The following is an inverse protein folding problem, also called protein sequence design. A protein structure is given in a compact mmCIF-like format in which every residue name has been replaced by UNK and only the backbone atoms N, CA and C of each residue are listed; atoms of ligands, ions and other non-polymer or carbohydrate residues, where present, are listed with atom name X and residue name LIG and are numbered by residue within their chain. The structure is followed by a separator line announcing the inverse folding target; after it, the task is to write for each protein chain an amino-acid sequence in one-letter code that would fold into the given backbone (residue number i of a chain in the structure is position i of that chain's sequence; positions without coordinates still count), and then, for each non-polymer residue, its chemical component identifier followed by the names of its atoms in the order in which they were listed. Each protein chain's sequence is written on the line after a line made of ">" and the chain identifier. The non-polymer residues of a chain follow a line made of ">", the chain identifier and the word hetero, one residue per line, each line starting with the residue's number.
data_IF_199228173953
#
_entry.id   IF_199228173953
#
_cell.length_a   1.000
_cell.length_b   1.000
_cell.length_c   1.000
_cell.angle_alpha   90.00
_cell.angle_beta   90.00
_cell.angle_gamma   90.00
#
_symmetry.space_group_name_H-M   'P 1'
#
loop_
_entity.id
_entity.type
_entity.pdbx_description
1 polymer ?
#
# COMPACT_ATOMS: atom_id res chain seq x y z
N UNK A 1 -3.99 -45.97 -6.82
CA UNK A 1 -4.08 -45.49 -5.43
C UNK A 1 -3.57 -43.99 -5.11
N UNK A 2 -2.97 -43.87 -5.73
CA UNK A 2 -1.93 -42.61 -5.48
C UNK A 2 -2.54 -41.31 -6.49
N UNK A 3 -3.23 -41.85 -8.16
CA UNK A 3 -3.90 -41.06 -8.94
C UNK A 3 -5.30 -40.28 -8.57
N UNK A 4 -5.77 -41.38 -7.93
CA UNK A 4 -7.08 -41.47 -7.35
C UNK A 4 -7.09 -40.51 -5.87
N UNK A 5 -6.24 -40.23 -5.54
CA UNK A 5 -6.18 -39.67 -4.66
C UNK A 5 -6.07 -37.93 -4.97
N UNK A 6 -5.15 -37.53 -6.02
CA UNK A 6 -4.78 -36.41 -6.46
C UNK A 6 -5.91 -36.06 -7.65
N UNK A 7 -6.68 -37.19 -7.58
CA UNK A 7 -7.44 -36.44 -8.53
C UNK A 7 -9.16 -36.30 -7.51
N UNK A 8 -9.27 -36.96 -6.50
CA UNK A 8 -9.90 -36.58 -5.45
C UNK A 8 -9.49 -35.29 -4.50
N UNK A 9 -7.94 -34.80 -4.54
CA UNK A 9 -7.70 -33.30 -3.66
C UNK A 9 -7.81 -32.54 -5.11
N UNK A 10 -7.96 -32.42 -6.03
CA UNK A 10 -8.35 -31.37 -6.82
C UNK A 10 -9.23 -31.56 -7.07
N UNK A 11 -10.90 -32.47 -6.97
CA UNK A 11 -12.29 -32.09 -7.17
C UNK A 11 -12.20 -31.54 -6.13
N UNK A 12 -11.83 -31.76 -4.99
CA UNK A 12 -12.24 -31.24 -3.48
C UNK A 12 -11.61 -29.57 -3.65
N UNK A 13 -10.53 -29.08 -4.31
CA UNK A 13 -9.89 -27.86 -4.30
C UNK A 13 -10.76 -26.92 -5.13
N UNK A 14 -11.15 -27.79 -6.51
CA UNK A 14 -12.17 -26.94 -7.09
C UNK A 14 -13.33 -26.72 -6.95
N UNK A 15 -14.19 -27.89 -5.89
CA UNK A 15 -15.43 -27.62 -5.35
C UNK A 15 -15.06 -26.15 -4.23
N UNK A 16 -14.20 -26.11 -3.72
CA UNK A 16 -13.72 -25.13 -2.40
C UNK A 16 -13.43 -23.79 -3.37
N UNK A 17 -12.70 -23.74 -4.82
CA UNK A 17 -12.93 -22.68 -5.16
C UNK A 17 -14.06 -22.38 -6.29
N UNK A 18 -14.94 -22.91 -6.03
CA UNK A 18 -16.60 -22.74 -6.74
C UNK A 18 -17.53 -21.82 -5.63
N UNK A 19 -17.04 -21.94 -4.41
CA UNK A 19 -17.90 -21.67 -3.25
C UNK A 19 -17.36 -20.06 -2.99
N UNK A 20 -16.13 -19.78 -3.43
CA UNK A 20 -15.62 -18.44 -3.02
C UNK A 20 -16.26 -17.17 -3.59
N UNK A 21 -16.58 -15.97 -3.00
CA UNK A 21 -17.42 -14.79 -3.86
C UNK A 21 -16.27 -14.06 -4.42
N UNK A 22 -16.75 -14.06 -5.71
CA UNK A 22 -16.00 -13.90 -6.92
C UNK A 22 -16.19 -11.44 -6.67
N UNK A 23 -15.16 -11.06 -6.76
CA UNK A 23 -14.19 -9.92 -6.35
C UNK A 23 -13.74 -9.41 -7.80
N UNK A 24 -14.65 -8.68 -8.43
CA UNK A 24 -13.85 -7.81 -9.58
C UNK A 24 -12.41 -7.02 -9.19
N UNK A 25 -11.17 -7.42 -9.69
CA UNK A 25 -10.06 -6.51 -9.70
C UNK A 25 -10.34 -5.31 -9.62
N UNK A 26 -10.66 -4.83 -10.58
CA UNK A 26 -11.19 -3.33 -11.40
C UNK A 26 -11.61 -2.49 -9.78
N UNK A 27 -12.96 -3.26 -9.61
CA UNK A 27 -13.59 -2.58 -8.19
C UNK A 27 -12.55 -2.67 -7.04
N UNK A 28 -11.84 -4.03 -6.96
CA UNK A 28 -10.56 -4.07 -5.23
C UNK A 28 -9.83 -2.85 -5.37
N UNK A 29 -9.29 -2.57 -6.80
CA UNK A 29 -8.21 -1.46 -7.01
C UNK A 29 -8.81 -0.21 -6.74
N UNK A 30 -9.98 -0.19 -7.30
CA UNK A 30 -10.67 1.33 -6.77
C UNK A 30 -11.01 1.61 -5.48
N UNK A 31 -11.24 0.50 -4.95
CA UNK A 31 -11.74 0.57 -3.20
C UNK A 31 -10.26 0.87 -2.77
N UNK A 32 -9.52 -0.07 -2.88
CA UNK A 32 -7.81 0.08 -2.34
C UNK A 32 -7.44 1.65 -2.74
N UNK A 33 -7.80 2.50 -3.65
CA UNK A 33 -6.71 3.78 -3.62
C UNK A 33 -7.58 4.45 -3.24
N UNK A 34 -9.38 4.37 -2.82
CA UNK A 34 -10.04 5.57 -2.02
C UNK A 34 -9.77 5.28 -0.93
N UNK A 35 -9.81 4.16 -0.06
CA UNK A 35 -9.40 3.43 1.05
C UNK A 35 -7.94 3.86 1.97
N UNK A 36 -6.89 3.93 0.52
CA UNK A 36 -5.76 3.98 1.46
C UNK A 36 -5.47 5.55 0.69
N UNK A 37 -5.72 6.64 -0.02
CA UNK A 37 -5.63 7.58 0.08
C UNK A 37 -6.24 8.40 1.25
N UNK A 38 -7.49 8.05 2.01
CA UNK A 38 -8.15 8.50 2.96
C UNK A 38 -7.61 8.33 4.16
N UNK A 39 -7.32 6.91 4.16
CA UNK A 39 -6.42 6.18 5.16
C UNK A 39 -5.09 6.97 5.73
N UNK A 40 -4.35 7.55 4.68
CA UNK A 40 -2.73 8.28 4.94
C UNK A 40 -2.93 9.48 5.38
N UNK A 41 -4.08 10.08 4.61
CA UNK A 41 -4.75 11.80 5.40
C UNK A 41 -4.71 11.58 6.91
N UNK A 42 -6.16 10.83 6.57
CA UNK A 42 -6.33 10.80 8.21
C UNK A 42 -5.54 10.31 9.47
N UNK A 43 -4.35 9.63 8.54
CA UNK A 43 -3.84 8.97 9.96
C UNK A 43 -2.44 9.86 10.12
N UNK A 44 -2.21 10.47 9.24
CA UNK A 44 -1.59 12.39 9.42
C UNK A 44 -2.26 13.18 10.46
N UNK A 45 -3.62 13.36 10.06
CA UNK A 45 -4.70 14.25 10.50
C UNK A 45 -5.13 13.77 11.97
N UNK A 46 -4.83 12.78 12.21
CA UNK A 46 -4.85 12.22 13.79
C UNK A 46 -3.67 12.55 14.80
N UNK A 47 -2.58 12.84 14.07
CA UNK A 47 -1.31 13.91 14.89
C UNK A 47 -0.28 12.33 15.30
N UNK A 48 -0.68 11.16 14.85
CA UNK A 48 0.15 10.15 15.70
C UNK A 48 1.34 9.76 14.37
N UNK A 49 1.76 10.38 13.52
CA UNK A 49 2.33 10.22 12.67
C UNK A 49 1.98 9.60 11.41
N UNK A 50 2.59 9.51 10.02
CA UNK A 50 1.68 9.19 9.12
C UNK A 50 2.46 7.58 8.80
N UNK A 51 2.01 7.04 7.75
CA UNK A 51 2.73 6.04 7.18
C UNK A 51 4.25 5.81 6.94
N UNK A 52 5.20 4.93 7.32
CA UNK A 52 6.70 5.30 7.35
C UNK A 52 6.57 5.76 5.06
N UNK A 53 5.97 4.58 4.49
CA UNK A 53 6.50 5.31 3.28
C UNK A 53 6.18 7.18 2.44
N UNK A 54 4.82 6.86 3.30
CA UNK A 54 4.37 8.25 3.00
C UNK A 54 4.76 9.45 3.66
N UNK A 55 5.45 9.14 4.80
CA UNK A 55 6.59 10.09 5.36
C UNK A 55 7.38 11.05 4.56
N UNK A 56 8.12 10.43 3.31
CA UNK A 56 9.09 10.86 2.63
C UNK A 56 8.76 12.05 1.86
N UNK A 57 7.48 11.46 1.08
CA UNK A 57 6.83 12.76 0.44
C UNK A 57 6.39 13.75 1.02
N UNK A 58 5.73 13.26 2.54
CA UNK A 58 5.59 14.23 3.12
C UNK A 58 6.10 15.43 3.68
N UNK A 59 7.45 15.11 4.08
CA UNK A 59 8.47 15.75 4.75
C UNK A 59 8.78 16.69 3.54
N UNK A 60 8.98 16.20 2.30
CA UNK A 60 9.13 16.69 0.82
C UNK A 60 8.32 18.33 0.75
N UNK A 61 6.91 18.16 1.17
CA UNK A 61 5.86 19.07 1.25
C UNK A 61 5.83 19.88 2.10
N UNK A 62 6.31 19.48 3.62
CA UNK A 62 6.74 20.94 4.57
C UNK A 62 7.68 21.56 4.13
N UNK A 63 8.85 21.04 3.73
CA UNK A 63 10.46 21.51 3.48
C UNK A 63 9.84 22.68 2.13
N UNK A 64 9.00 22.10 1.22
CA UNK A 64 8.96 22.83 -0.12
C UNK A 64 7.45 23.11 -0.33
N UNK A 65 6.65 24.30 0.73
CA UNK A 65 5.41 24.15 0.72
C UNK A 65 4.72 24.87 -0.60
N UNK A 66 5.78 24.88 -1.73
CA UNK A 66 5.24 25.53 -3.04
C UNK A 66 4.12 23.93 -3.78
N UNK A 67 4.81 23.01 -3.60
CA UNK A 67 4.19 21.79 -4.17
C UNK A 67 3.44 20.97 -2.78
N UNK A 68 2.00 20.54 -3.15
CA UNK A 68 1.52 19.65 -2.41
C UNK A 68 1.97 18.28 -2.29
N UNK A 69 1.05 17.43 -0.88
CA UNK A 69 1.24 16.27 -0.53
C UNK A 69 1.14 15.44 -1.78
N UNK A 70 0.26 15.79 -2.50
CA UNK A 70 -0.46 14.60 -3.77
C UNK A 70 1.04 14.99 -4.67
N UNK A 71 0.99 15.75 -4.97
CA UNK A 71 2.47 15.94 -6.10
C UNK A 71 3.68 16.00 -6.10
N UNK A 72 3.92 15.66 -4.56
CA UNK A 72 5.32 14.85 -4.02
C UNK A 72 5.08 13.78 -3.96
N UNK A 73 3.80 12.91 -3.38
CA UNK A 73 3.48 11.58 -3.45
C UNK A 73 3.91 10.81 -4.62
N UNK A 74 2.89 11.49 -6.08
CA UNK A 74 3.33 10.94 -7.37
C UNK A 74 5.03 11.16 -8.25
N UNK A 75 5.61 12.05 -7.57
CA UNK A 75 7.00 12.22 -7.79
C UNK A 75 7.84 11.23 -7.52
N UNK A 76 7.60 11.12 -6.30
CA UNK A 76 8.48 10.12 -5.34
C UNK A 76 8.28 8.75 -6.05
N UNK A 77 6.73 8.41 -6.08
CA UNK A 77 7.00 7.36 -7.29
C UNK A 77 7.03 6.89 -8.41
N UNK A 78 7.07 7.90 -9.06
CA UNK A 78 7.71 8.17 -10.17
C UNK A 78 9.54 7.28 -10.74
N UNK A 79 10.02 8.11 -9.08
CA UNK A 79 11.46 7.60 -9.00
C UNK A 79 11.35 5.76 -8.83
N UNK A 80 10.09 5.47 -7.83
CA UNK A 80 9.98 4.19 -7.25
C UNK A 80 9.98 3.50 -8.35
N UNK A 81 9.41 3.77 -9.52
CA UNK A 81 9.05 3.41 -10.79
C UNK A 81 10.31 3.27 -12.18
N UNK A 82 10.78 4.02 -11.84
CA UNK A 82 12.38 4.06 -12.21
C UNK A 82 12.94 3.49 -11.96
N UNK A 83 13.20 3.22 -10.40
CA UNK A 83 14.34 2.62 -9.93
C UNK A 83 13.90 0.83 -9.88
N UNK A 84 12.94 0.42 -10.11
CA UNK A 84 12.33 -0.92 -10.42
C UNK A 84 12.74 -0.98 -12.05
N UNK A 85 12.11 -0.36 -12.76
CA UNK A 85 13.14 -0.59 -14.35
C UNK A 85 14.86 -1.16 -14.23
N UNK A 86 15.11 -0.21 -13.91
CA UNK A 86 16.92 -0.04 -13.54
C UNK A 86 17.15 -1.69 -12.79
N UNK A 87 16.52 -1.89 -11.80
CA UNK A 87 16.75 -3.21 -11.51
C UNK A 87 16.29 -4.28 -12.26
N UNK A 88 15.18 -4.24 -12.84
CA UNK A 88 15.22 -5.41 -13.94
C UNK A 88 15.72 -4.97 -15.04
N UNK A 89 16.33 -4.31 -14.81
CA UNK A 89 17.18 -4.22 -16.68
C UNK A 89 16.34 -4.15 -17.83
N UNK A 90 14.92 -3.85 -17.66
CA UNK A 90 14.05 -3.78 -18.96
C UNK A 90 12.74 -3.14 -18.20
N UNK A 91 12.56 -2.73 -19.44
CA UNK A 91 11.16 -1.85 -19.76
C UNK A 91 9.95 -2.74 -19.59
N UNK A 92 9.28 -2.58 -18.38
CA UNK A 92 8.10 -3.10 -18.10
C UNK A 92 6.93 -1.95 -18.11
N UNK A 93 5.99 -1.99 -19.50
CA UNK A 93 4.61 -1.27 -19.49
C UNK A 93 3.96 -1.49 -18.34
N UNK A 94 3.39 -2.59 -17.87
CA UNK A 94 2.33 -2.46 -16.65
C UNK A 94 2.91 -1.68 -14.85
N UNK A 95 4.49 -1.16 -15.43
CA UNK A 95 4.90 -0.01 -14.31
C UNK A 95 4.40 1.35 -14.70
N UNK A 96 4.33 1.69 -15.73
CA UNK A 96 3.42 2.82 -15.97
C UNK A 96 1.92 3.10 -16.31
N UNK A 97 1.06 1.48 -16.14
CA UNK A 97 0.06 1.79 -15.27
C UNK A 97 -0.15 1.71 -14.14
N UNK A 98 0.53 1.84 -13.37
CA UNK A 98 1.25 1.80 -11.66
C UNK A 98 1.35 2.83 -11.42
N UNK A 99 1.79 3.74 -12.20
CA UNK A 99 2.17 5.57 -11.53
C UNK A 99 0.90 6.35 -12.35
N UNK A 100 0.22 5.80 -13.39
CA UNK A 100 -1.35 6.49 -13.60
C UNK A 100 -1.80 5.88 -12.76
N UNK A 101 -1.80 4.68 -11.58
CA UNK A 101 -2.88 4.84 -10.66
C UNK A 101 -2.27 5.82 -9.21
N UNK A 102 -1.10 5.94 -9.22
CA UNK A 102 0.06 6.85 -8.55
C UNK A 102 -0.69 8.17 -8.61
N UNK A 103 -0.70 8.48 -9.60
CA UNK A 103 -1.09 9.94 -9.73
C UNK A 103 -2.76 10.34 -9.31
N UNK A 104 -3.58 8.93 -9.84
CA UNK A 104 -4.65 9.42 -9.18
C UNK A 104 -4.80 9.39 -7.70
N UNK A 105 -4.17 8.88 -6.75
CA UNK A 105 -3.99 8.35 -5.15
C UNK A 105 -3.25 9.74 -4.97
N UNK A 106 -2.36 10.35 -5.60
CA UNK A 106 -1.94 11.88 -5.11
C UNK A 106 -2.68 13.01 -5.41
N UNK A 107 -3.65 12.82 -6.58
CA UNK A 107 -4.56 13.50 -6.37
C UNK A 107 -5.76 13.62 -5.51
N UNK A 108 -5.92 11.94 -4.98
CA UNK A 108 -6.79 12.06 -3.87
C UNK A 108 -6.30 12.44 -2.21
N UNK A 109 -5.21 12.18 -2.10
CA UNK A 109 -4.56 12.61 -0.81
C UNK A 109 -5.15 13.75 -1.24
N UNK A 110 -4.64 15.21 -1.83
CA UNK A 110 -4.92 16.74 -2.00
C UNK A 110 -6.22 16.60 -1.93
N UNK A 111 -7.16 15.78 -2.16
CA UNK A 111 -9.12 16.25 -2.42
C UNK A 111 -9.18 15.45 -1.04
N UNK A 112 -8.56 15.15 -0.34
CA UNK A 112 -8.66 14.44 1.19
C UNK A 112 -8.37 15.56 2.59
N UNK A 113 -7.00 15.99 1.93
CA UNK A 113 -6.42 16.89 2.44
C UNK A 113 -7.22 18.25 2.76
N UNK A 114 -8.35 18.30 1.65
CA UNK A 114 -8.33 20.05 1.45
C UNK A 114 -9.87 19.83 2.54
N UNK A 115 -10.37 18.44 3.39
CA UNK A 115 -11.83 18.68 3.80
C UNK A 115 -11.55 18.25 4.82
N UNK A 116 -10.25 17.49 5.37
CA UNK A 116 -10.08 16.76 6.46
C UNK A 116 -9.99 17.59 8.00
N UNK A 117 -9.82 18.77 7.74
CA UNK A 117 -9.80 20.02 8.81
C UNK A 117 -11.29 19.85 9.38
N UNK A 118 -12.29 19.63 8.28
CA UNK A 118 -13.49 19.74 8.96
C UNK A 118 -14.01 18.35 10.40
N UNK A 119 -13.06 17.54 10.61
CA UNK A 119 -13.52 16.96 11.34
C UNK A 119 -12.82 17.35 12.75
N UNK A 120 -13.40 16.89 14.30
CA UNK A 120 -12.89 17.75 15.11
C UNK A 120 -11.65 17.02 16.07
N UNK A 121 -11.16 17.85 16.54
CA UNK A 121 -9.41 16.88 16.95
C UNK A 121 -9.73 16.96 18.53
N UNK A 122 -10.24 16.33 18.97
CA UNK A 122 -10.62 16.48 20.01
C UNK A 122 -9.16 14.75 20.67
N UNK A 123 -8.92 14.25 21.54
CA UNK A 123 -7.93 13.61 22.17
C UNK A 123 -8.50 11.78 22.17
N UNK A 124 -9.34 11.64 22.19
CA UNK A 124 -10.08 10.40 22.43
C UNK A 124 -10.60 10.34 20.29
N UNK A 125 -11.14 11.24 19.85
CA UNK A 125 -10.85 11.29 18.42
C UNK A 125 -9.30 11.05 17.51
N UNK A 126 -8.61 11.88 17.75
CA UNK A 126 -7.24 11.18 17.25
C UNK A 126 -6.78 9.85 17.19
N UNK A 127 -7.13 9.24 18.68
CA UNK A 127 -6.70 7.88 18.87
C UNK A 127 -7.82 7.30 17.86
N UNK A 128 -8.99 7.19 17.53
CA UNK A 128 -9.61 6.65 17.05
C UNK A 128 -9.67 6.82 15.51
N UNK A 129 -9.03 7.94 15.00
CA UNK A 129 -8.25 8.35 13.50
C UNK A 129 -7.37 7.41 13.42
N UNK A 130 -6.52 7.34 14.29
CA UNK A 130 -5.28 6.39 13.93
C UNK A 130 -5.49 4.81 13.90
N UNK A 131 -6.94 4.59 14.78
CA UNK A 131 -6.96 3.41 14.54
C UNK A 131 -7.75 3.20 13.18
N UNK A 132 -8.59 3.90 12.99
CA UNK A 132 -9.44 3.43 11.86
C UNK A 132 -8.54 3.69 10.59
N UNK A 133 -7.69 5.04 10.49
CA UNK A 133 -6.46 4.86 9.06
C UNK A 133 -5.89 3.94 9.36
N UNK A 134 -5.04 3.37 10.44
CA UNK A 134 -4.16 1.94 10.37
C UNK A 134 -5.00 0.75 9.84
N UNK A 135 -6.42 0.53 10.12
CA UNK A 135 -7.07 -0.55 9.42
C UNK A 135 -7.19 -0.50 7.66
N UNK A 136 -7.85 0.96 7.90
CA UNK A 136 -8.21 1.02 6.43
C UNK A 136 -7.09 1.06 5.54
N UNK A 137 -5.68 1.55 5.70
CA UNK A 137 -3.91 0.90 5.16
C UNK A 137 -4.13 -0.41 4.89
N UNK A 138 -4.06 -0.99 6.10
CA UNK A 138 -4.23 -2.14 5.48
C UNK A 138 -4.90 -2.83 5.04
N UNK A 139 -6.25 -3.32 5.45
CA UNK A 139 -7.45 -3.89 4.37
C UNK A 139 -6.74 -2.79 2.52
N UNK A 140 -6.65 -1.81 2.36
CA UNK A 140 -6.31 -1.32 1.47
C UNK A 140 -5.08 -2.07 0.58
N UNK A 141 -3.94 -2.12 1.12
CA UNK A 141 -2.80 -2.59 0.69
C UNK A 141 -3.20 -4.49 0.41
N UNK A 142 -4.11 -5.01 1.34
CA UNK A 142 -4.30 -6.33 1.29
C UNK A 142 -5.34 -6.74 0.06
N UNK A 143 -5.89 -5.80 -0.25
CA UNK A 143 -6.82 -5.49 -1.56
C UNK A 143 -5.98 -5.03 -2.86
N UNK A 144 -5.74 -4.55 -3.00
CA UNK A 144 -4.16 -3.81 -3.98
C UNK A 144 -3.55 -5.14 -3.94
N UNK A 145 -2.93 -5.94 -3.28
CA UNK A 145 -2.06 -6.97 -3.65
C UNK A 145 -2.79 -7.60 -3.98
N UNK A 146 -3.81 -8.07 -4.08
CA UNK A 146 -4.51 -9.13 -5.12
C UNK A 146 -5.54 -8.75 -5.72
N UNK A 147 -5.82 -7.74 -6.26
CA UNK A 147 -6.58 -7.17 -7.55
C UNK A 147 -6.18 -7.78 -9.04
N UNK A 148 -4.79 -8.21 -9.32
CA UNK A 148 -4.11 -8.34 -10.43
C UNK A 148 -3.94 -7.31 -11.39
N UNK A 149 -4.06 -6.07 -10.92
CA UNK A 149 -4.13 -5.30 -11.74
C UNK A 149 -2.36 -4.48 -11.37
N UNK A 150 -2.21 -3.93 -12.09
CA UNK A 150 -0.82 -2.64 -11.43
C UNK A 150 -1.58 -2.20 -10.59
N UNK A 151 -1.02 -1.86 -9.45
CA UNK A 151 -1.00 -1.10 -8.34
C UNK A 151 -0.37 0.20 -7.84
N UNK A 152 -0.42 1.25 -6.97
CA UNK A 152 0.25 2.14 -6.53
C UNK A 152 1.90 1.84 -6.43
N UNK A 153 2.50 2.98 -6.77
CA UNK A 153 3.88 2.40 -6.84
C UNK A 153 4.74 1.63 -5.39
N UNK A 154 4.27 2.64 -4.60
CA UNK A 154 4.53 2.90 -2.73
C UNK A 154 4.26 1.44 -2.68
N UNK A 155 3.73 0.29 -2.95
CA UNK A 155 3.19 -1.14 -2.83
C UNK A 155 3.83 -1.88 -3.65
N UNK A 156 3.52 -1.44 -5.54
CA UNK A 156 4.65 -2.45 -5.75
C UNK A 156 6.03 -2.36 -5.56
N UNK A 157 6.60 -1.26 -5.35
CA UNK A 157 8.01 -1.19 -5.06
C UNK A 157 8.62 -2.68 -4.38
N UNK A 158 8.23 -2.75 -2.68
CA UNK A 158 8.60 -3.51 -1.60
C UNK A 158 7.97 -5.01 -2.24
N UNK A 159 7.11 -5.36 -3.00
CA UNK A 159 6.68 -6.63 -3.66
C UNK A 159 7.57 -6.84 -4.62
N UNK A 160 7.80 -5.99 -5.82
CA UNK A 160 8.74 -6.32 -6.77
C UNK A 160 10.46 -6.61 -6.61
N UNK A 161 10.17 -6.05 -5.10
CA UNK A 161 11.84 -6.28 -4.93
C UNK A 161 12.02 -7.12 -3.95
N UNK A 162 11.09 -7.69 -3.56
CA UNK A 162 10.84 -9.21 -2.93
C UNK A 162 10.75 -10.20 -3.93
N UNK A 163 10.23 -10.10 -4.76
CA UNK A 163 10.65 -11.14 -6.18
C UNK A 163 11.36 -10.94 -6.87
N UNK A 164 12.35 -10.14 -6.46
CA UNK A 164 13.27 -9.72 -7.49
C UNK A 164 14.81 -10.51 -6.72
N UNK A 165 14.53 -10.55 -5.40
CA UNK A 165 15.82 -10.95 -4.41
C UNK A 165 15.35 -11.98 -3.79
N UNK A 166 14.03 -12.43 -3.75
CA UNK A 166 13.37 -14.45 -3.38
C UNK A 166 13.34 -13.82 -1.81
N UNK A 167 13.78 -12.71 -1.32
CA UNK A 167 13.69 -12.64 0.13
C UNK A 167 12.22 -12.36 0.37
N UNK A 168 11.79 -12.49 1.97
CA UNK A 168 10.34 -12.15 2.42
C UNK A 168 10.19 -10.86 1.92
N UNK A 169 8.77 -10.83 1.29
CA UNK A 169 7.64 -9.41 1.07
C UNK A 169 7.84 -8.67 2.91
N UNK A 170 7.57 -9.16 3.95
CA UNK A 170 7.79 -8.14 5.14
C UNK A 170 9.23 -8.27 5.10
N UNK A 171 10.16 -8.60 5.42
CA UNK A 171 11.54 -8.20 5.69
C UNK A 171 11.92 -6.74 4.63
N UNK A 172 11.58 -7.06 3.16
CA UNK A 172 11.72 -6.17 2.42
C UNK A 172 11.14 -4.52 3.11
N UNK A 173 9.78 -5.20 3.26
CA UNK A 173 8.54 -3.83 3.75
C UNK A 173 9.12 -3.61 4.57
N UNK A 174 9.32 -3.87 5.41
CA UNK A 174 10.08 -3.21 6.95
C UNK A 174 11.73 -2.10 6.82
N UNK A 175 12.45 -3.28 5.91
CA UNK A 175 14.19 -2.63 5.70
C UNK A 175 13.23 -1.55 4.91
N UNK A 176 12.64 -1.18 3.90
CA UNK A 176 11.83 0.01 3.16
C UNK A 176 11.41 0.99 3.91
N UNK A 177 10.82 0.80 4.93
CA UNK A 177 9.66 1.77 5.73
C UNK A 177 10.77 2.21 6.48
N UNK A 178 11.67 1.43 6.83
CA UNK A 178 12.95 1.91 7.96
C UNK A 178 13.75 2.63 7.07
N UNK A 179 14.28 2.79 5.63
CA UNK A 179 14.75 3.62 5.20
C UNK A 179 14.03 4.68 4.84
N UNK A 180 13.14 4.94 5.03
CA UNK A 180 11.95 6.02 4.51
C UNK A 180 12.08 6.81 5.97
N UNK A 181 12.08 6.38 6.77
CA UNK A 181 11.41 7.04 8.07
C UNK A 181 13.44 7.59 8.11
N UNK A 182 14.68 6.97 7.98
CA UNK A 182 15.69 7.60 8.13
C UNK A 182 15.70 8.64 7.45
N UNK A 183 15.18 8.54 5.64
CA UNK A 183 15.15 9.85 4.98
C UNK A 183 14.25 10.90 5.81
N UNK A 184 12.92 10.82 6.05
CA UNK A 184 12.25 11.23 6.53
C UNK A 184 12.67 12.51 7.79
N UNK A 185 13.56 11.28 8.81
CA UNK A 185 13.90 12.31 9.91
C UNK A 185 15.10 13.40 9.66
N UNK A 186 16.46 12.83 8.83
CA UNK A 186 17.03 13.58 8.14
C UNK A 186 16.46 14.46 7.82
N UNK A 187 15.47 14.69 6.98
CA UNK A 187 15.57 16.02 6.06
C UNK A 187 14.64 16.78 6.95
N UNK A 188 13.37 16.59 8.02
CA UNK A 188 12.71 17.22 8.74
C UNK A 188 13.63 17.54 9.77
N UNK A 189 14.50 16.79 10.41
CA UNK A 189 15.89 17.93 11.35
C UNK A 189 16.48 18.17 10.66
N UNK A 190 17.18 18.38 9.57
CA UNK A 190 18.20 18.99 8.44
C UNK A 190 17.70 20.54 7.77
N UNK A 191 16.28 20.66 7.81
CA UNK A 191 15.63 21.72 7.29
C UNK A 191 14.91 22.35 7.74
N UNK A 192 14.02 21.87 8.75
CA UNK A 192 13.08 22.35 9.79
C UNK A 192 13.18 22.59 11.16
N UNK A 193 14.69 21.92 11.50
CA UNK A 193 14.90 21.85 13.06
C UNK A 193 14.42 20.73 14.06
N UNK A 194 13.69 20.45 13.59
CA UNK A 194 12.33 19.23 14.07
C UNK A 194 12.28 17.97 13.60
N UNK A 195 12.02 16.96 14.40
CA UNK A 195 10.88 15.82 13.72
C UNK A 195 9.84 16.46 13.33
N UNK A 196 9.31 16.21 12.36
CA UNK A 196 8.07 16.34 11.68
C UNK A 196 6.85 14.86 10.49
N UNK A 197 6.02 14.68 10.83
CA UNK A 197 5.16 13.69 10.22
C UNK A 197 5.77 12.27 11.24
N UNK A 198 6.62 12.37 12.10
CA UNK A 198 7.41 10.94 12.45
C UNK A 198 6.50 10.67 13.88
N UNK A 199 5.51 10.20 14.34
CA UNK A 199 5.05 9.59 15.71
C UNK A 199 4.92 8.58 15.60
N UNK A 200 4.88 7.94 17.22
CA UNK A 200 4.48 6.63 17.84
C UNK A 200 3.87 5.71 17.15
N UNK A 201 2.98 6.23 16.19
CA UNK A 201 1.98 5.73 15.17
C UNK A 201 2.67 5.38 14.20
N UNK A 202 3.51 6.36 13.51
CA UNK A 202 4.54 6.16 12.45
C UNK A 202 5.41 4.56 12.45
N UNK A 203 5.85 4.64 14.07
CA UNK A 203 7.09 3.67 14.13
C UNK A 203 6.32 2.07 14.39
N UNK A 204 4.95 2.15 14.92
CA UNK A 204 4.22 1.01 15.37
C UNK A 204 3.55 0.86 14.02
N UNK A 205 3.66 1.49 13.05
CA UNK A 205 3.05 1.13 11.82
C UNK A 205 3.81 0.75 10.80
N UNK A 206 5.15 1.01 10.69
CA UNK A 206 6.33 0.58 10.14
C UNK A 206 6.80 -1.22 10.60
N UNK A 207 6.54 -1.35 11.90
CA UNK A 207 7.05 -2.73 12.26
C UNK A 207 5.67 -3.76 12.48
N UNK A 208 4.12 -3.11 12.33
CA UNK A 208 2.91 -3.98 12.53
C UNK A 208 2.03 -4.06 11.22
N UNK A 209 2.27 -3.23 10.20
CA UNK A 209 1.56 -3.32 9.09
C UNK A 209 1.73 -4.52 8.36
N UNK A 210 3.00 -4.70 8.56
CA UNK A 210 3.43 -5.86 7.14
C UNK A 210 2.85 -7.22 7.86
N UNK A 211 2.55 -7.57 9.20
CA UNK A 211 2.01 -8.90 9.39
C UNK A 211 0.65 -8.56 9.46
N UNK A 212 -0.33 -7.88 9.93
CA UNK A 212 -1.68 -7.53 9.64
C UNK A 212 -1.80 -7.39 8.15
N UNK A 213 -1.23 -7.24 7.12
CA UNK A 213 -1.48 -6.93 5.37
C UNK A 213 -1.70 -8.00 5.50
N UNK A 214 -0.98 -9.00 6.09
CA UNK A 214 -0.99 -10.53 5.69
C UNK A 214 -1.59 -11.29 6.46
N UNK A 215 -1.94 -10.81 7.79
CA UNK A 215 -3.16 -11.61 8.11
C UNK A 215 -4.53 -11.77 7.21
N UNK A 216 -4.83 -10.23 7.17
CA UNK A 216 -6.12 -9.58 6.64
C UNK A 216 -6.19 -10.33 5.18
N UNK A 217 -5.15 -10.55 4.29
CA UNK A 217 -4.75 -11.23 3.13
C UNK A 217 -5.18 -12.95 2.92
N UNK A 218 -4.54 -13.48 4.05
CA UNK A 218 -4.73 -14.79 4.04
C UNK A 218 -6.16 -14.79 4.72
N UNK A 219 -6.81 -14.27 5.17
CA UNK A 219 -8.09 -14.31 5.47
C UNK A 219 -9.01 -13.96 3.99
N UNK A 220 -8.69 -12.67 3.34
CA UNK A 220 -9.58 -12.60 2.30
C UNK A 220 -9.35 -13.77 1.30
N UNK A 221 -7.95 -14.58 1.07
CA UNK A 221 -7.80 -15.79 0.09
C UNK A 221 -8.77 -16.79 0.66
N UNK A 222 -9.22 -17.07 1.78
CA UNK A 222 -10.09 -17.80 2.48
C UNK A 222 -11.47 -18.04 1.62
N UNK A 223 -11.90 -16.89 1.47
CA UNK A 223 -13.59 -16.39 1.35
C UNK A 223 -13.56 -15.36 -0.23
N UNK A 224 -12.19 -14.81 -0.97
CA UNK A 224 -12.97 -14.30 -2.13
C UNK A 224 -11.51 -14.36 -2.95
N UNK A 225 -12.45 -14.88 -4.27
CA UNK A 225 -11.60 -14.78 -5.20
C UNK A 225 -11.40 -13.30 -6.06
N UNK A 226 -10.86 -13.15 -6.19
CA UNK A 226 -10.27 -11.97 -7.28
C UNK A 226 -10.51 -12.21 -8.47
N UNK A 227 -10.86 -11.79 -9.71
CA UNK A 227 -10.65 -11.55 -11.49
C UNK A 227 -10.67 -10.40 -11.96
N UNK A 228 -9.67 -10.45 -12.56
CA UNK A 228 -9.33 -9.05 -13.48
C UNK A 228 -9.13 -9.52 -14.98
N UNK A 229 -9.92 -8.24 -15.60
CA UNK A 229 -9.20 -8.41 -17.17
C UNK A 229 -8.40 -8.76 -17.40
N UNK A 230 -6.86 -8.17 -16.76
CA UNK A 230 -5.79 -8.83 -17.29
C UNK A 230 -5.15 -9.68 -16.67
N UNK A 231 -5.92 -10.66 -16.04
CA UNK A 231 -5.51 -11.96 -14.98
C UNK A 231 -5.88 -12.91 -16.26
N UNK A 232 -4.81 -13.80 -16.88
CA UNK A 232 -5.07 -15.04 -17.69
C UNK A 232 -5.84 -15.76 -16.84
N UNK A 233 -7.03 -16.44 -17.98
CA UNK A 233 -7.85 -17.62 -16.84
C UNK A 233 -6.97 -18.71 -15.95
N UNK A 234 -5.87 -18.45 -16.37
CA UNK A 234 -5.12 -20.31 -16.51
C UNK A 234 -4.10 -19.94 -15.24
N UNK A 235 -3.99 -18.09 -14.76
CA UNK A 235 -2.94 -18.39 -13.75
C UNK A 235 -3.58 -19.32 -12.40
N UNK A 236 -2.73 -20.28 -12.06
CA UNK A 236 -2.45 -20.78 -10.41
C UNK A 236 -2.40 -19.74 -9.41
N UNK A 237 -3.19 -19.54 -8.52
CA UNK A 237 -2.84 -18.88 -7.17
C UNK A 237 -1.44 -19.56 -6.70
N UNK A 238 -0.54 -18.09 -6.28
CA UNK A 238 0.54 -17.92 -5.91
C UNK A 238 0.58 -18.42 -4.53
#
# INVERSE_FOLDING_TARGET
>A
YTLLINDLHQTAQEIQQKELHTVRGELALLVAVLINSFGVVLMLYSGAGISAISSVPFAFSEVFTRISLGTWTYLFQGVLVLSLMILRKRFVPQYLFSFVVGFVFGELLDVHEAWINLLPLTLPNRILYFAISYLLICIGIALSNRCGLPIIPTDLFPRELADITGAAYSNIKVSFDVICLAVTAGMTIFFLGHLDGLGIGTILAAFTMGKVIGAIGKWMDGRLRFVSVLTPKTAKPC
#
